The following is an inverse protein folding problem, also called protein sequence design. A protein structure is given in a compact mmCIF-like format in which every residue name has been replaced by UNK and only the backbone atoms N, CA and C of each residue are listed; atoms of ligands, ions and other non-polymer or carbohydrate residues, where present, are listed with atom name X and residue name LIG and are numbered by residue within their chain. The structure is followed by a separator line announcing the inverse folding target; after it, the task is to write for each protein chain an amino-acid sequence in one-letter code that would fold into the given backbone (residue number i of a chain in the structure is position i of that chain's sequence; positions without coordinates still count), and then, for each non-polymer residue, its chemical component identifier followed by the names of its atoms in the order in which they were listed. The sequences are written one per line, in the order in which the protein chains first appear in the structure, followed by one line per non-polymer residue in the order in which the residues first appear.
data_IF_641162529024
#
_entry.id   IF_641162529024
#
_cell.length_a   1.000
_cell.length_b   1.000
_cell.length_c   1.000
_cell.angle_alpha   90.00
_cell.angle_beta   90.00
_cell.angle_gamma   90.00
#
_symmetry.space_group_name_H-M   'P 1'
#
loop_
_entity.id
_entity.type
_entity.pdbx_description
1 polymer ?
#
# COMPACT_ATOMS: atom_id res chain seq x y z
N UNK A 1 7.12 -14.37 27.58
CA UNK A 1 6.05 -14.29 27.26
C UNK A 1 6.81 -15.03 25.22
N UNK A 2 5.47 -15.75 25.44
CA UNK A 2 5.66 -16.45 24.11
C UNK A 2 4.68 -15.73 22.74
N UNK A 3 5.04 -15.55 21.90
CA UNK A 3 4.63 -14.74 20.58
C UNK A 3 3.82 -15.80 20.26
N UNK A 4 2.35 -15.95 20.43
CA UNK A 4 1.33 -16.38 19.55
C UNK A 4 0.79 -15.76 17.85
N UNK A 5 2.53 -16.46 17.17
CA UNK A 5 2.23 -16.10 16.06
C UNK A 5 1.49 -17.58 15.37
N UNK A 6 0.06 -17.03 14.94
CA UNK A 6 -0.38 -18.07 14.13
C UNK A 6 0.02 -18.95 13.00
N UNK A 7 0.24 -19.93 13.02
CA UNK A 7 0.89 -20.55 11.52
C UNK A 7 -0.33 -21.16 10.87
N UNK A 8 0.09 -20.77 9.60
CA UNK A 8 -0.32 -20.95 8.14
C UNK A 8 -1.14 -22.33 8.43
N UNK A 9 -0.22 -23.19 8.96
CA UNK A 9 -0.89 -24.17 8.97
C UNK A 9 -1.92 -25.19 9.61
N UNK A 10 -2.16 -24.17 10.88
CA UNK A 10 -3.22 -24.25 11.73
C UNK A 10 -4.59 -23.69 11.38
N UNK A 11 -4.35 -22.42 10.29
CA UNK A 11 -5.14 -22.25 9.49
C UNK A 11 -6.08 -22.83 8.52
N UNK A 12 -5.17 -23.24 7.91
CA UNK A 12 -5.62 -23.93 6.68
C UNK A 12 -6.03 -25.88 6.98
N UNK A 13 -5.62 -26.35 8.38
CA UNK A 13 -6.16 -27.35 8.66
C UNK A 13 -7.87 -27.18 9.34
N UNK A 14 -7.90 -25.81 10.15
CA UNK A 14 -8.80 -25.47 10.91
C UNK A 14 -10.11 -24.82 9.26
N UNK A 15 -9.54 -24.51 8.33
CA UNK A 15 -10.82 -24.19 7.32
C UNK A 15 -11.16 -25.75 6.66
N UNK A 16 -9.83 -26.94 6.50
CA UNK A 16 -10.38 -28.56 6.16
C UNK A 16 -11.07 -29.00 7.10
N UNK A 17 -10.76 -28.87 8.03
CA UNK A 17 -12.18 -29.59 9.43
C UNK A 17 -13.72 -28.65 9.53
N UNK A 18 -14.00 -28.02 8.41
CA UNK A 18 -15.46 -27.60 8.53
C UNK A 18 -15.58 -26.69 9.46
N UNK A 19 -14.69 -26.22 10.31
CA UNK A 19 -14.72 -25.39 11.74
C UNK A 19 -15.20 -24.05 10.85
N UNK A 20 -14.49 -23.63 9.52
CA UNK A 20 -14.73 -21.88 9.15
C UNK A 20 -15.21 -22.33 7.79
N UNK A 21 -16.54 -21.75 7.63
CA UNK A 21 -17.72 -21.75 6.53
C UNK A 21 -17.80 -20.34 5.57
N UNK A 22 -16.90 -20.77 4.53
CA UNK A 22 -16.78 -19.84 3.52
C UNK A 22 -18.36 -20.02 2.56
N UNK A 23 -19.37 -19.52 2.83
CA UNK A 23 -20.49 -19.61 2.04
C UNK A 23 -21.05 -18.54 1.16
N UNK A 24 -21.25 -18.29 0.07
CA UNK A 24 -22.10 -17.26 -0.99
C UNK A 24 -23.36 -16.72 -0.33
N UNK A 25 -24.20 -15.80 -0.53
CA UNK A 25 -25.19 -15.88 0.33
C UNK A 25 -26.45 -16.59 -0.01
N UNK A 26 -26.91 -16.70 0.35
CA UNK A 26 -28.41 -17.48 0.51
C UNK A 26 -29.45 -17.13 1.24
N UNK A 27 -30.69 -16.17 0.66
CA UNK A 27 -31.14 -15.75 1.64
C UNK A 27 -32.92 -16.55 2.25
N UNK A 28 -33.00 -17.23 3.15
CA UNK A 28 -34.29 -17.95 3.44
C UNK A 28 -34.95 -17.26 4.50
N UNK A 29 -36.42 -16.96 3.76
CA UNK A 29 -37.44 -16.14 5.34
C UNK A 29 -38.29 -17.86 5.75
N UNK A 30 -38.50 -17.81 6.86
CA UNK A 30 -39.07 -18.70 7.68
C UNK A 30 -40.31 -18.39 8.19
N UNK A 31 -41.72 -18.23 8.66
CA UNK A 31 -42.35 -17.83 8.95
C UNK A 31 -42.86 -19.12 9.90
N UNK A 32 -42.52 -19.32 11.55
CA UNK A 32 -43.15 -20.69 12.05
C UNK A 32 -43.91 -19.69 13.45
N UNK A 33 -45.05 -20.57 13.57
CA UNK A 33 -45.77 -20.59 14.95
C UNK A 33 -45.36 -21.92 15.86
N UNK A 34 -45.44 -20.66 17.21
CA UNK A 34 -44.41 -21.60 18.05
C UNK A 34 -45.36 -22.13 19.07
N UNK A 35 -44.97 -23.79 19.38
CA UNK A 35 -45.47 -24.55 20.25
C UNK A 35 -44.49 -24.62 21.26
N UNK A 36 -44.45 -24.25 22.19
CA UNK A 36 -43.08 -24.81 23.60
C UNK A 36 -43.18 -26.25 24.29
N UNK A 37 -42.34 -26.54 24.34
CA UNK A 37 -41.83 -28.11 25.54
C UNK A 37 -41.10 -26.79 26.53
N UNK A 38 -41.25 -27.74 27.36
CA UNK A 38 -40.85 -27.62 28.75
C UNK A 38 -39.22 -27.69 29.22
N UNK A 39 -38.08 -27.48 28.37
CA UNK A 39 -36.77 -27.43 28.53
C UNK A 39 -36.07 -26.93 27.97
N UNK A 40 -35.78 -25.33 28.77
CA UNK A 40 -34.65 -24.85 27.59
C UNK A 40 -33.09 -25.22 28.60
N UNK A 41 -32.52 -25.95 27.51
CA UNK A 41 -31.38 -25.53 27.62
C UNK A 41 -31.03 -24.45 27.01
N UNK A 42 -30.08 -24.02 28.00
CA UNK A 42 -29.29 -22.47 27.98
C UNK A 42 -27.88 -22.92 26.81
N UNK A 43 -28.31 -22.88 25.52
CA UNK A 43 -26.93 -23.52 24.74
C UNK A 43 -25.94 -22.30 24.50
N UNK A 44 -24.93 -21.54 24.63
CA UNK A 44 -23.81 -20.51 24.78
C UNK A 44 -24.02 -20.34 23.60
N UNK A 45 -24.57 -19.31 23.14
CA UNK A 45 -24.65 -18.96 21.78
C UNK A 45 -22.94 -18.74 21.25
N UNK A 46 -22.93 -19.92 20.79
CA UNK A 46 -21.90 -19.04 19.67
C UNK A 46 -21.49 -18.30 18.76
N UNK A 47 -21.09 -17.79 19.29
CA UNK A 47 -20.67 -15.83 18.50
C UNK A 47 -19.90 -16.38 17.36
N UNK A 48 -20.49 -16.58 16.22
CA UNK A 48 -19.88 -17.05 14.64
C UNK A 48 -19.27 -14.96 14.15
N UNK A 49 -18.18 -14.97 13.99
CA UNK A 49 -17.84 -13.88 13.88
C UNK A 49 -17.46 -14.00 12.38
N UNK A 50 -18.23 -13.68 11.54
CA UNK A 50 -18.13 -13.43 9.89
C UNK A 50 -17.25 -12.34 9.88
N UNK A 51 -15.98 -12.83 9.52
CA UNK A 51 -15.00 -11.54 8.82
C UNK A 51 -15.46 -11.84 7.73
N UNK A 52 -16.41 -10.26 6.87
CA UNK A 52 -16.67 -10.03 5.52
C UNK A 52 -15.43 -8.97 4.94
N UNK A 53 -14.94 -9.65 4.57
CA UNK A 53 -13.37 -8.42 3.12
C UNK A 53 -14.91 -7.31 2.41
N UNK A 54 -14.12 -6.52 2.00
CA UNK A 54 -14.58 -5.66 0.39
C UNK A 54 -14.79 -6.26 -0.69
N UNK A 55 -15.35 -6.20 -1.47
CA UNK A 55 -15.72 -6.86 -2.72
C UNK A 55 -14.65 -6.38 -3.57
N UNK A 56 -14.45 -6.44 -4.83
CA UNK A 56 -13.84 -5.96 -5.67
C UNK A 56 -14.84 -4.95 -6.27
N UNK A 57 -16.22 -4.80 -6.52
CA UNK A 57 -16.96 -3.49 -6.93
C UNK A 57 -16.97 -3.13 -5.75
N UNK A 58 -17.35 -2.98 -4.66
CA UNK A 58 -16.85 -2.30 -3.53
C UNK A 58 -15.79 -1.31 -3.31
N UNK A 59 -14.75 -1.82 -3.83
CA UNK A 59 -13.00 -1.10 -3.80
C UNK A 59 -13.30 -0.11 -4.75
N UNK A 60 -13.38 -0.57 -6.13
CA UNK A 60 -14.02 0.29 -7.14
C UNK A 60 -14.67 1.01 -7.09
N UNK A 61 -15.88 0.97 -6.67
CA UNK A 61 -16.69 1.85 -6.37
C UNK A 61 -16.47 3.31 -5.49
N UNK A 62 -15.66 2.64 -4.23
CA UNK A 62 -15.14 4.13 -3.40
C UNK A 62 -14.18 4.72 -4.00
N UNK A 63 -13.35 3.68 -4.76
CA UNK A 63 -12.39 4.54 -5.77
C UNK A 63 -12.75 5.35 -6.49
N UNK A 64 -13.67 5.47 -6.96
CA UNK A 64 -14.43 6.51 -8.40
C UNK A 64 -15.02 7.48 -7.45
N UNK A 65 -15.49 7.20 -6.31
CA UNK A 65 -16.27 8.13 -5.03
C UNK A 65 -15.00 9.12 -4.53
N UNK A 66 -15.73 10.07 -3.68
CA UNK A 66 -14.83 11.20 -3.17
C UNK A 66 -13.80 10.87 -2.03
N UNK A 67 -14.14 9.86 -1.38
CA UNK A 67 -13.12 8.61 -1.05
C UNK A 67 -11.79 8.14 -1.23
N UNK A 68 -12.54 8.09 -2.83
CA UNK A 68 -10.96 7.46 -3.55
C UNK A 68 -10.00 8.53 -3.88
N UNK A 69 -10.70 9.56 -4.36
CA UNK A 69 -9.77 11.27 -4.20
C UNK A 69 -8.30 11.14 -3.83
N UNK A 70 -8.34 10.98 -2.29
CA UNK A 70 -6.87 11.40 -1.48
C UNK A 70 -5.86 10.06 -2.26
N UNK A 71 -6.56 8.83 -2.01
CA UNK A 71 -5.99 7.73 -2.69
C UNK A 71 -5.18 7.70 -3.95
N UNK A 72 -5.84 8.26 -4.86
CA UNK A 72 -5.55 8.43 -6.56
C UNK A 72 -4.12 9.76 -6.72
N UNK A 73 -4.74 10.94 -5.53
CA UNK A 73 -3.19 11.81 -5.12
C UNK A 73 -2.23 11.03 -4.96
N UNK A 74 -2.29 10.18 -3.83
CA UNK A 74 -0.95 9.46 -3.41
C UNK A 74 -0.58 8.35 -4.42
N UNK A 75 -1.19 7.63 -5.31
CA UNK A 75 -0.47 6.95 -6.24
C UNK A 75 0.05 7.82 -7.37
N UNK A 76 -0.49 9.13 -7.48
CA UNK A 76 -0.05 9.73 -9.07
C UNK A 76 0.96 10.35 -8.00
N UNK A 77 1.29 11.01 -6.98
CA UNK A 77 2.41 12.04 -6.32
C UNK A 77 3.81 10.62 -6.08
N UNK A 78 3.41 9.80 -5.49
CA UNK A 78 3.99 8.63 -5.22
C UNK A 78 4.67 7.97 -7.27
N UNK A 79 3.98 8.25 -7.66
CA UNK A 79 4.46 7.75 -9.06
C UNK A 79 5.22 8.97 -9.71
N UNK A 80 5.24 9.99 -9.53
CA UNK A 80 5.76 11.21 -10.25
C UNK A 80 6.81 11.29 -8.75
N UNK A 81 7.40 10.91 -8.03
CA UNK A 81 7.99 10.89 -6.97
C UNK A 81 9.26 9.93 -7.52
N UNK A 82 8.88 9.01 -8.22
CA UNK A 82 9.77 7.88 -8.55
C UNK A 82 10.30 7.62 -9.92
N UNK A 83 9.32 8.87 -10.98
CA UNK A 83 9.80 9.14 -12.35
C UNK A 83 10.78 10.23 -11.86
N UNK A 84 11.10 11.32 -11.52
CA UNK A 84 11.30 12.45 -10.54
C UNK A 84 12.94 11.84 -10.39
N UNK A 85 12.85 10.90 -9.50
CA UNK A 85 14.69 9.96 -8.61
C UNK A 85 15.06 9.44 -9.76
N UNK A 86 14.48 8.39 -10.86
CA UNK A 86 14.51 7.83 -11.91
C UNK A 86 15.32 8.79 -12.82
N UNK A 87 14.34 9.95 -13.40
CA UNK A 87 15.31 10.85 -14.53
C UNK A 87 16.37 11.64 -13.71
N UNK A 88 16.16 12.14 -12.57
CA UNK A 88 17.83 12.56 -12.00
C UNK A 88 18.81 11.91 -12.70
N UNK A 89 18.80 10.11 -11.58
CA UNK A 89 19.71 9.48 -11.86
C UNK A 89 20.36 9.11 -13.68
N UNK A 90 19.00 9.56 -14.29
CA UNK A 90 19.47 8.80 -15.68
C UNK A 90 20.43 10.26 -16.42
N UNK A 91 19.69 11.46 -15.79
CA UNK A 91 20.58 12.77 -16.56
C UNK A 91 22.20 12.54 -15.46
N UNK A 92 22.31 12.63 -14.24
CA UNK A 92 23.20 12.41 -13.89
C UNK A 92 24.50 11.46 -14.69
N UNK A 93 23.74 10.10 -14.72
CA UNK A 93 25.07 9.24 -15.71
C UNK A 93 24.94 9.39 -17.06
N UNK A 94 23.89 10.07 -17.14
CA UNK A 94 24.20 10.50 -19.13
C UNK A 94 25.32 11.52 -19.25
N UNK A 95 25.36 12.44 -18.03
CA UNK A 95 25.86 13.61 -18.00
C UNK A 95 27.57 13.40 -17.90
N UNK A 96 27.67 12.31 -17.37
CA UNK A 96 29.31 11.48 -16.70
C UNK A 96 29.74 10.18 -18.22
N UNK A 97 28.24 10.10 -19.26
CA UNK A 97 29.03 9.57 -20.67
C UNK A 97 28.61 7.62 -20.09
N UNK A 98 27.40 7.94 -19.63
CA UNK A 98 27.13 6.42 -19.53
C UNK A 98 25.27 6.49 -20.24
N UNK A 99 25.20 5.84 -21.45
CA UNK A 99 24.50 5.87 -22.08
C UNK A 99 23.73 4.56 -23.21
N UNK A 100 24.30 3.28 -21.94
CA UNK A 100 24.19 2.03 -22.50
C UNK A 100 22.69 1.60 -22.07
N UNK A 101 21.89 1.08 -23.30
CA UNK A 101 20.48 0.32 -23.23
C UNK A 101 20.28 -0.54 -21.95
N UNK A 102 21.10 -1.19 -21.49
CA UNK A 102 21.07 -2.30 -20.50
C UNK A 102 21.01 -1.08 -18.81
N UNK A 103 21.83 -0.05 -19.07
CA UNK A 103 21.67 0.74 -17.94
C UNK A 103 20.63 1.33 -17.89
N UNK A 104 19.43 2.00 -19.23
CA UNK A 104 18.44 2.58 -18.62
C UNK A 104 17.51 1.03 -18.13
N UNK A 105 17.50 -0.01 -18.78
CA UNK A 105 16.26 -1.09 -18.34
C UNK A 105 16.79 -1.25 -16.98
N UNK A 106 18.15 -1.03 -16.10
CA UNK A 106 18.81 -1.17 -14.59
C UNK A 106 17.66 -0.41 -14.03
N UNK A 107 18.03 0.91 -14.33
CA UNK A 107 16.92 1.91 -13.55
C UNK A 107 15.54 1.76 -13.72
N UNK A 108 15.01 1.27 -15.01
CA UNK A 108 13.84 1.18 -14.86
C UNK A 108 13.10 -0.22 -13.92
N UNK A 109 13.83 -1.19 -14.01
CA UNK A 109 13.51 -2.40 -13.18
C UNK A 109 13.75 -1.94 -11.58
N UNK A 110 14.93 -1.41 -11.30
CA UNK A 110 14.85 -0.66 -9.74
C UNK A 110 13.75 0.07 -9.38
N UNK A 111 13.39 -0.58 -7.85
CA UNK A 111 12.74 0.26 -7.10
C UNK A 111 12.73 1.37 -6.52
N UNK A 112 11.99 2.42 -6.05
CA UNK A 112 12.17 3.46 -5.45
C UNK A 112 13.12 3.67 -4.19
N UNK A 113 13.26 3.00 -3.45
CA UNK A 113 14.25 2.43 -2.54
C UNK A 113 15.66 2.16 -2.78
N UNK A 114 15.87 1.69 -4.37
CA UNK A 114 17.14 1.24 -4.65
C UNK A 114 17.81 2.63 -5.71
N UNK A 115 16.83 3.51 -6.10
CA UNK A 115 17.02 4.71 -6.54
C UNK A 115 17.39 5.79 -5.79
N UNK A 116 16.56 5.86 -4.67
CA UNK A 116 17.08 6.77 -3.44
C UNK A 116 18.77 6.35 -2.80
N UNK A 117 18.99 5.28 -2.31
CA UNK A 117 19.90 4.98 -2.29
C UNK A 117 21.15 5.18 -2.91
N UNK A 118 20.83 5.15 -4.40
CA UNK A 118 22.04 5.37 -5.22
C UNK A 118 21.80 7.05 -5.46
N UNK A 119 20.92 7.72 -5.52
CA UNK A 119 20.84 9.34 -5.19
C UNK A 119 21.79 9.60 -4.08
N UNK A 120 21.55 8.87 -2.80
CA UNK A 120 22.34 9.03 -1.65
C UNK A 120 24.11 9.09 -2.24
N UNK A 121 24.36 7.56 -2.00
CA UNK A 121 25.60 7.22 -2.07
C UNK A 121 26.52 7.72 -3.14
N UNK A 122 25.73 8.38 -4.25
CA UNK A 122 26.38 9.51 -5.23
C UNK A 122 26.81 11.03 -4.70
N UNK A 123 26.05 11.38 -3.60
CA UNK A 123 26.42 12.51 -3.05
C UNK A 123 25.42 13.64 -3.65
N UNK A 124 24.21 12.99 -4.35
CA UNK A 124 23.27 13.88 -5.56
C UNK A 124 22.16 14.58 -4.53
N UNK A 125 22.04 13.90 -3.27
CA UNK A 125 20.55 14.51 -2.38
C UNK A 125 21.43 15.12 -1.08
N UNK A 126 21.02 15.67 -0.42
CA UNK A 126 21.33 16.07 0.80
C UNK A 126 21.17 15.06 1.90
N UNK A 127 21.41 15.31 3.05
CA UNK A 127 20.72 14.10 4.16
C UNK A 127 19.65 14.71 4.91
N UNK A 128 19.18 15.30 4.68
CA UNK A 128 17.70 15.71 4.63
C UNK A 128 16.71 15.43 3.74
N UNK A 129 17.41 15.93 2.45
CA UNK A 129 16.47 15.43 1.42
C UNK A 129 16.30 13.56 1.35
N UNK A 130 17.38 13.32 1.54
CA UNK A 130 17.08 11.27 1.99
C UNK A 130 16.39 10.97 2.86
N UNK A 131 16.30 11.24 4.21
CA UNK A 131 15.02 11.18 5.58
C UNK A 131 14.09 11.17 4.77
N UNK A 132 13.10 12.63 3.99
CA UNK A 132 12.32 13.00 3.60
C UNK A 132 11.65 11.86 2.40
N UNK A 133 12.56 11.66 1.84
CA UNK A 133 12.76 10.29 1.05
C UNK A 133 12.37 9.13 1.49
N UNK A 134 12.79 8.83 2.50
CA UNK A 134 12.27 7.37 2.83
C UNK A 134 11.14 7.98 3.45
N UNK A 135 10.62 8.55 4.19
CA UNK A 135 9.45 8.62 4.63
C UNK A 135 8.43 9.02 3.65
N UNK A 136 8.70 9.12 2.38
CA UNK A 136 7.86 9.53 1.26
C UNK A 136 7.45 8.10 0.99
N UNK A 137 8.46 7.01 1.12
CA UNK A 137 8.62 5.76 0.44
C UNK A 137 7.88 4.90 1.78
N UNK A 138 8.17 5.01 3.21
CA UNK A 138 7.39 4.32 3.61
C UNK A 138 5.87 4.74 3.34
N UNK A 139 5.33 5.68 3.37
CA UNK A 139 3.57 6.41 2.98
C UNK A 139 2.97 5.53 1.72
N UNK A 140 4.05 5.66 0.58
CA UNK A 140 3.98 4.74 -0.42
C UNK A 140 3.52 3.61 -0.37
N UNK A 141 4.78 2.95 0.08
CA UNK A 141 4.37 1.48 0.64
C UNK A 141 3.15 0.92 1.41
N UNK A 142 2.53 2.28 2.03
CA UNK A 142 1.34 1.37 3.07
C UNK A 142 0.14 1.78 1.85
N UNK A 143 -0.06 2.90 1.27
CA UNK A 143 -0.90 3.15 0.61
C UNK A 143 -1.12 2.53 -0.99
N UNK A 144 0.11 2.19 -2.06
CA UNK A 144 0.35 1.80 -2.86
C UNK A 144 0.11 0.42 -2.99
N UNK A 145 1.05 -0.72 -2.14
CA UNK A 145 2.00 -1.84 -2.02
C UNK A 145 0.78 -2.69 -1.20
N UNK A 146 0.63 -1.97 0.12
CA UNK A 146 -0.95 -2.54 0.61
C UNK A 146 -2.13 -2.91 0.12
N UNK A 147 -1.95 -3.49 -1.00
CA UNK A 147 -3.40 -3.59 -1.72
C UNK A 147 -4.70 -3.81 -0.23
N UNK A 148 -4.28 -4.44 0.63
CA UNK A 148 -5.66 -4.78 1.85
C UNK A 148 -6.10 -3.28 2.85
N UNK A 149 -5.10 -3.05 2.79
CA UNK A 149 -5.18 -1.22 3.41
C UNK A 149 -5.95 -0.57 2.01
N UNK A 150 -5.59 -0.77 0.89
CA UNK A 150 -6.61 0.17 -0.14
C UNK A 150 -7.80 -0.03 -0.33
N UNK A 151 -7.84 -1.86 -0.29
CA UNK A 151 -9.20 -2.11 -0.33
C UNK A 151 -10.06 -1.82 0.73
N UNK A 152 -9.79 -1.82 2.04
CA UNK A 152 -10.48 -1.83 3.07
C UNK A 152 -10.51 0.00 3.53
N UNK A 153 -10.05 0.56 3.09
CA UNK A 153 -10.11 1.83 2.93
C UNK A 153 -9.88 1.85 4.61
N UNK A 154 -9.18 1.48 5.44
CA UNK A 154 -8.99 1.54 6.62
C UNK A 154 -8.02 2.63 7.29
N UNK A 155 -7.75 3.21 6.67
CA UNK A 155 -6.83 5.02 6.69
C UNK A 155 -7.05 5.85 5.78
N UNK A 156 -7.97 6.82 5.41
CA UNK A 156 -7.43 8.01 4.21
C UNK A 156 -6.16 8.56 4.54
N UNK A 157 -5.51 8.78 3.25
CA UNK A 157 -4.72 9.66 2.95
C UNK A 157 -4.37 10.50 4.14
N UNK A 158 -3.82 11.56 4.61
CA UNK A 158 -3.75 12.19 4.85
C UNK A 158 -2.94 13.48 4.11
N UNK A 159 -3.69 14.83 4.15
CA UNK A 159 -3.22 16.42 3.57
C UNK A 159 -1.44 16.21 3.71
N UNK A 160 -1.00 15.97 4.59
CA UNK A 160 0.26 16.16 5.33
C UNK A 160 1.06 14.93 4.63
N UNK A 161 0.67 14.34 4.17
CA UNK A 161 1.43 12.64 3.74
C UNK A 161 1.51 13.16 1.76
N UNK A 162 0.21 13.70 1.10
CA UNK A 162 0.27 14.26 0.10
C UNK A 162 1.21 15.24 -0.08
N UNK A 163 1.28 16.27 0.89
CA UNK A 163 2.65 17.55 1.03
C UNK A 163 3.31 16.85 0.73
N UNK A 164 4.24 16.03 1.73
CA UNK A 164 5.11 15.16 1.60
C UNK A 164 5.70 14.80 0.45
N UNK A 165 5.34 14.01 -0.85
CA UNK A 165 5.57 13.88 -1.56
C UNK A 165 5.44 15.42 -2.93
N UNK A 166 4.74 16.13 -2.62
CA UNK A 166 5.17 17.10 -3.30
C UNK A 166 6.58 17.99 -2.91
N UNK A 167 6.73 18.24 -1.47
CA UNK A 167 7.94 18.74 -0.86
C UNK A 167 8.84 17.87 -1.80
N UNK A 168 9.28 16.75 -1.21
CA UNK A 168 10.09 15.38 -2.04
C UNK A 168 10.28 15.89 -3.52
N UNK A 169 9.38 15.69 -4.44
CA UNK A 169 9.25 16.70 -6.16
C UNK A 169 10.07 17.33 -6.07
N UNK A 170 9.49 18.85 -5.38
CA UNK A 170 10.63 20.50 -5.22
C UNK A 170 11.88 20.06 -5.08
N UNK A 171 12.00 19.11 -3.46
CA UNK A 171 13.89 19.16 -3.16
C UNK A 171 14.75 18.17 -4.54
N UNK A 172 14.19 17.29 -4.64
CA UNK A 172 14.66 16.64 -5.80
C UNK A 172 15.27 17.82 -7.20
N UNK A 173 13.49 18.10 -7.53
CA UNK A 173 14.33 18.71 -9.09
C UNK A 173 15.26 20.17 -8.53
N UNK A 174 15.33 20.89 -7.60
CA UNK A 174 16.47 21.70 -7.25
C UNK A 174 17.73 20.85 -7.07
N UNK A 175 17.60 19.64 -6.34
CA UNK A 175 18.95 19.43 -5.94
C UNK A 175 19.45 18.60 -7.65
N UNK A 176 18.59 18.28 -8.23
CA UNK A 176 19.06 17.75 -9.81
C UNK A 176 19.28 19.14 -10.60
N UNK A 177 18.60 20.18 -9.91
CA UNK A 177 19.33 21.22 -11.15
C UNK A 177 20.76 21.53 -10.84
N UNK A 178 21.03 22.23 -9.46
CA UNK A 178 22.14 22.29 -8.79
C UNK A 178 23.54 21.25 -8.98
N UNK A 179 23.17 19.70 -8.81
CA UNK A 179 24.09 19.02 -9.33
C UNK A 179 24.29 18.43 -10.71
N UNK A 180 23.68 18.88 -11.85
CA UNK A 180 23.40 18.62 -13.05
C UNK A 180 23.82 19.90 -13.90
N UNK A 181 23.88 21.54 -13.31
CA UNK A 181 24.03 22.70 -14.23
C UNK A 181 24.89 23.55 -13.42
N UNK A 182 25.42 23.45 -12.13
CA UNK A 182 25.73 24.22 -11.28
C UNK A 182 27.05 23.78 -11.00
N UNK A 183 27.31 22.82 -10.99
CA UNK A 183 29.14 22.01 -10.85
C UNK A 183 29.84 22.65 -12.34
#
# INVERSE_FOLDING_TARGET
MKDDKISFEKLEKAIKEGKIVVSEAVSIAVTAKIEIPTHIEIVSPEIQVRIVGPTLDEVVKKLKGKEGRRFWEIIIYANMLELTAKSFLMHYFEKKGVTSDKWLDRINRSNLKVIIDWLRDLNLISDITYKKLNEALKVRNDYVHNLLKLATFSAEPTEKEIKLFKECIDLLSKECYQSLYLE
#
